data_IF_927209213674
#
_entry.id   IF_927209213674
#
_cell.length_a   1.000
_cell.length_b   1.000
_cell.length_c   1.000
_cell.angle_alpha   90.00
_cell.angle_beta   90.00
_cell.angle_gamma   90.00
#
_symmetry.space_group_name_H-M   'P 1'
#
loop_
_entity.id
_entity.type
_entity.pdbx_description
1 polymer ?
#
# COMPACT_ATOMS: atom_id res chain seq x y z
N UNK A 1 41.46 72.26 -32.56
CA UNK A 1 41.06 71.98 -31.14
C UNK A 1 39.86 72.00 -30.20
N UNK A 2 38.49 71.67 -30.71
CA UNK A 2 37.27 71.94 -30.16
C UNK A 2 36.93 71.19 -29.04
N UNK A 3 36.69 71.66 -27.95
CA UNK A 3 36.52 71.84 -26.51
C UNK A 3 35.41 70.54 -27.15
N UNK A 4 35.44 69.33 -26.13
CA UNK A 4 34.34 68.51 -26.07
C UNK A 4 33.84 69.06 -24.64
N UNK A 5 32.91 69.54 -24.42
CA UNK A 5 32.25 69.81 -23.59
C UNK A 5 31.50 68.99 -22.74
N UNK A 6 31.87 69.30 -21.33
CA UNK A 6 31.74 67.84 -19.99
C UNK A 6 29.97 67.58 -19.83
N UNK A 7 28.96 68.62 -20.98
CA UNK A 7 27.88 68.51 -20.94
C UNK A 7 27.20 67.34 -21.90
N UNK A 8 27.95 66.72 -22.54
CA UNK A 8 27.80 65.78 -23.67
C UNK A 8 27.82 64.57 -22.49
N UNK A 9 28.67 64.46 -21.75
CA UNK A 9 28.92 63.20 -21.16
C UNK A 9 28.01 62.87 -19.97
N UNK A 10 27.34 64.17 -19.36
CA UNK A 10 26.47 63.74 -18.01
C UNK A 10 25.12 63.39 -18.44
N UNK A 11 24.61 63.85 -20.13
CA UNK A 11 23.91 63.34 -20.71
C UNK A 11 23.94 61.97 -21.15
N UNK A 12 24.66 61.58 -21.70
CA UNK A 12 25.44 59.71 -22.16
C UNK A 12 24.93 59.01 -20.63
N UNK A 13 25.00 59.41 -19.58
CA UNK A 13 25.26 58.55 -18.00
C UNK A 13 24.13 58.19 -17.58
N UNK A 14 22.95 58.47 -17.88
CA UNK A 14 21.38 58.30 -17.36
C UNK A 14 21.11 57.06 -18.57
N UNK A 15 21.59 57.32 -20.15
CA UNK A 15 21.49 56.58 -21.13
C UNK A 15 21.94 55.07 -20.87
N UNK A 16 23.16 55.18 -20.83
CA UNK A 16 24.21 54.15 -20.03
C UNK A 16 24.01 53.49 -19.24
N UNK A 17 23.37 54.15 -17.63
CA UNK A 17 22.58 53.48 -16.78
C UNK A 17 21.29 52.57 -17.02
N UNK A 18 20.37 53.17 -18.05
CA UNK A 18 19.56 52.68 -18.48
C UNK A 18 19.38 51.01 -19.51
N UNK A 19 20.39 51.33 -20.37
CA UNK A 19 21.12 50.31 -21.30
C UNK A 19 21.40 49.48 -19.87
N UNK A 20 22.26 49.65 -18.93
CA UNK A 20 22.76 48.52 -17.90
C UNK A 20 21.97 48.05 -16.77
N UNK A 21 20.98 48.45 -17.04
CA UNK A 21 19.66 48.23 -15.78
C UNK A 21 18.83 46.72 -17.07
N UNK A 22 18.59 47.32 -18.11
CA UNK A 22 17.97 46.10 -19.22
C UNK A 22 19.00 44.76 -19.68
N UNK A 23 19.69 44.67 -19.13
CA UNK A 23 20.84 43.78 -19.19
C UNK A 23 20.80 42.92 -17.51
N UNK A 24 19.95 43.64 -16.76
CA UNK A 24 20.28 42.90 -14.99
C UNK A 24 19.44 41.34 -15.32
N UNK A 25 20.52 40.56 -15.01
CA UNK A 25 19.93 39.25 -14.77
C UNK A 25 18.35 39.09 -14.17
N UNK A 26 17.35 38.58 -14.63
CA UNK A 26 16.20 38.05 -13.74
C UNK A 26 15.95 37.06 -12.91
N UNK A 27 15.61 37.08 -11.69
CA UNK A 27 15.90 36.01 -10.90
C UNK A 27 15.48 34.77 -11.62
N UNK A 28 16.21 33.87 -12.52
CA UNK A 28 15.77 32.55 -13.06
C UNK A 28 15.01 31.38 -11.79
N UNK A 29 13.50 31.73 -11.25
CA UNK A 29 12.97 31.07 -10.41
C UNK A 29 13.28 29.29 -10.93
N UNK A 30 14.47 28.52 -11.20
CA UNK A 30 14.72 27.37 -10.91
C UNK A 30 13.96 26.18 -9.63
N UNK A 31 12.90 27.01 -9.92
CA UNK A 31 12.18 25.42 -8.77
C UNK A 31 12.47 23.94 -9.51
N UNK A 32 13.37 23.64 -8.31
CA UNK A 32 13.76 21.73 -8.48
C UNK A 32 12.52 21.31 -8.96
N UNK A 33 12.23 20.77 -10.19
CA UNK A 33 11.51 19.78 -10.46
C UNK A 33 11.98 18.75 -9.72
N UNK A 34 11.66 18.16 -7.95
CA UNK A 34 12.10 17.03 -7.57
C UNK A 34 11.04 17.30 -6.68
N UNK A 35 10.09 18.18 -6.28
CA UNK A 35 8.44 18.24 -5.45
C UNK A 35 7.49 18.69 -6.09
N UNK A 36 7.57 18.50 -7.29
CA UNK A 36 6.18 18.37 -8.00
C UNK A 36 5.46 17.33 -8.04
N UNK A 37 4.75 16.62 -7.14
CA UNK A 37 3.96 15.62 -7.13
C UNK A 37 4.08 14.44 -6.60
N UNK A 38 3.79 13.70 -5.50
CA UNK A 38 3.37 12.14 -5.55
C UNK A 38 2.99 11.72 -6.95
N UNK A 39 3.79 11.05 -7.62
CA UNK A 39 3.23 9.97 -8.83
C UNK A 39 1.74 9.64 -8.36
N UNK A 40 0.76 10.07 -9.50
CA UNK A 40 -0.84 9.85 -9.12
C UNK A 40 -0.74 7.71 -8.86
N UNK A 41 0.36 6.95 -9.83
CA UNK A 41 0.35 5.63 -9.95
C UNK A 41 1.50 4.93 -8.75
N UNK A 42 1.89 5.75 -7.94
CA UNK A 42 2.42 5.23 -6.67
C UNK A 42 0.91 4.38 -5.71
N UNK A 43 0.00 3.75 -5.91
CA UNK A 43 -0.87 3.65 -5.12
C UNK A 43 -0.40 2.11 -4.74
N UNK A 44 -0.10 1.53 -3.53
CA UNK A 44 0.27 0.31 -3.06
C UNK A 44 -1.21 -0.57 -3.14
N UNK A 45 -1.55 -1.80 -3.91
CA UNK A 45 -2.82 -2.10 -3.82
C UNK A 45 -2.85 -2.97 -2.25
N UNK A 46 -3.68 -2.85 -1.83
CA UNK A 46 -4.00 -3.64 -1.34
C UNK A 46 -5.03 -4.98 -1.40
N UNK A 47 -4.24 -6.22 -0.77
CA UNK A 47 -4.59 -7.68 -0.90
C UNK A 47 -5.30 -7.88 0.14
N UNK A 48 -6.60 -8.88 0.01
CA UNK A 48 -7.32 -9.34 1.38
C UNK A 48 -7.16 -11.12 1.00
N UNK A 49 -7.29 -11.75 1.54
CA UNK A 49 -7.42 -13.27 1.45
C UNK A 49 -8.33 -13.86 2.53
N UNK A 50 -9.23 -14.93 2.59
CA UNK A 50 -9.71 -15.48 3.60
C UNK A 50 -8.70 -17.06 3.73
N UNK A 51 -8.47 -17.09 4.81
CA UNK A 51 -7.57 -18.67 5.30
C UNK A 51 -8.30 -19.50 6.37
N UNK A 52 -6.96 -20.22 6.68
CA UNK A 52 -7.58 -21.11 7.62
C UNK A 52 -6.05 -21.00 8.11
N UNK A 53 -6.20 -21.01 9.45
CA UNK A 53 -4.71 -21.39 10.20
C UNK A 53 -5.07 -22.36 11.16
N UNK A 54 -3.72 -23.94 10.84
CA UNK A 54 -4.22 -25.00 11.09
C UNK A 54 -3.04 -25.22 12.38
N UNK A 55 -3.23 -26.16 13.53
CA UNK A 55 -1.97 -26.34 14.11
C UNK A 55 -2.18 -25.92 15.27
N UNK A 56 -3.21 -25.04 15.85
CA UNK A 56 -3.24 -24.29 16.92
C UNK A 56 -3.26 -25.27 17.99
N UNK A 57 -2.88 -24.96 19.32
CA UNK A 57 -2.65 -25.79 20.28
C UNK A 57 -3.94 -25.30 21.52
N UNK A 58 -5.10 -25.68 20.94
CA UNK A 58 -6.13 -25.66 21.69
C UNK A 58 -6.84 -24.10 22.04
N UNK A 59 -6.08 -22.89 21.17
CA UNK A 59 -6.43 -21.85 20.83
C UNK A 59 -7.10 -21.16 19.88
N UNK A 60 -7.75 -22.20 19.28
CA UNK A 60 -8.89 -21.96 17.78
C UNK A 60 -10.12 -21.81 18.04
N UNK A 61 -11.16 -21.74 16.75
CA UNK A 61 -12.22 -20.86 17.18
C UNK A 61 -12.90 -22.22 17.77
N UNK A 62 -13.90 -22.10 19.01
CA UNK A 62 -14.26 -22.78 19.88
C UNK A 62 -15.91 -22.68 19.34
N UNK A 63 -16.45 -21.98 18.10
CA UNK A 63 -17.34 -22.45 17.40
C UNK A 63 -17.39 -21.54 15.83
N UNK A 64 -17.18 -22.21 15.12
CA UNK A 64 -17.34 -21.52 13.49
C UNK A 64 -18.73 -21.55 13.19
N UNK A 65 -19.76 -21.72 14.03
CA UNK A 65 -21.20 -21.10 13.64
C UNK A 65 -21.53 -19.61 13.07
N UNK A 66 -20.41 -18.96 14.07
CA UNK A 66 -20.77 -17.27 13.68
C UNK A 66 -20.19 -16.93 12.32
N UNK A 67 -19.40 -17.72 11.44
CA UNK A 67 -19.05 -17.37 10.56
C UNK A 67 -19.55 -17.87 9.31
N UNK A 68 -20.61 -18.98 9.81
CA UNK A 68 -21.70 -19.47 8.57
C UNK A 68 -22.34 -18.79 8.65
N UNK A 69 -23.08 -17.85 9.79
CA UNK A 69 -23.95 -16.79 9.43
C UNK A 69 -23.77 -15.50 9.11
N UNK A 70 -22.17 -15.18 9.50
CA UNK A 70 -22.22 -13.90 8.63
C UNK A 70 -21.17 -14.01 7.70
N UNK A 71 -20.97 -15.63 7.00
CA UNK A 71 -20.75 -15.64 5.57
C UNK A 71 -21.83 -15.71 4.68
N UNK A 72 -23.34 -16.01 5.61
CA UNK A 72 -24.38 -16.04 4.79
C UNK A 72 -24.74 -15.00 3.97
N UNK A 73 -24.48 -13.44 4.77
CA UNK A 73 -24.39 -12.15 4.11
C UNK A 73 -23.23 -11.91 3.25
N UNK A 74 -22.57 -12.68 2.38
CA UNK A 74 -20.75 -12.75 1.94
C UNK A 74 -20.48 -13.87 0.59
N UNK A 75 -21.14 -14.36 1.25
CA UNK A 75 -21.32 -15.83 0.27
C UNK A 75 -22.12 -15.98 -0.82
N UNK A 76 -23.30 -15.15 -0.40
CA UNK A 76 -24.62 -15.21 -1.43
C UNK A 76 -23.92 -14.08 -2.85
N UNK A 77 -22.58 -13.04 -2.33
CA UNK A 77 -21.83 -12.59 -3.52
C UNK A 77 -20.77 -13.30 -4.18
N UNK A 78 -20.06 -14.56 -3.08
CA UNK A 78 -19.32 -15.03 -4.51
C UNK A 78 -19.11 -16.94 -4.49
N UNK A 79 -20.29 -17.51 -3.91
CA UNK A 79 -20.74 -18.76 -4.85
C UNK A 79 -19.71 -19.18 -4.49
N UNK A 80 -19.26 -19.74 -3.21
CA UNK A 80 -18.64 -20.55 -2.16
C UNK A 80 -19.35 -21.27 -1.38
N UNK A 81 -20.13 -22.52 -1.37
CA UNK A 81 -20.81 -23.38 -0.58
C UNK A 81 -20.14 -24.26 -0.02
N UNK A 82 -20.31 -23.98 1.81
CA UNK A 82 -19.02 -25.33 2.53
C UNK A 82 -19.87 -26.38 2.41
N UNK A 83 -19.34 -27.65 2.39
CA UNK A 83 -19.68 -28.59 2.38
C UNK A 83 -20.17 -29.16 3.59
N UNK A 84 -21.47 -29.58 3.51
CA UNK A 84 -22.31 -29.97 4.64
C UNK A 84 -21.24 -31.24 5.78
N UNK A 85 -21.03 -30.63 6.92
CA UNK A 85 -20.40 -32.22 7.54
C UNK A 85 -18.83 -31.81 8.09
N UNK A 86 -18.57 -31.00 7.53
CA UNK A 86 -16.71 -31.04 8.15
C UNK A 86 -16.86 -29.67 9.12
N UNK A 87 -17.27 -30.41 10.54
CA UNK A 87 -16.85 -29.60 11.69
C UNK A 87 -15.12 -30.08 12.12
N UNK A 88 -14.46 -28.97 11.56
CA UNK A 88 -12.71 -29.58 12.20
C UNK A 88 -13.08 -29.42 13.71
N UNK A 89 -12.68 -29.91 14.54
CA UNK A 89 -12.00 -30.06 15.91
C UNK A 89 -11.96 -28.62 16.46
N UNK A 90 -13.01 -27.56 16.93
CA UNK A 90 -13.30 -26.21 17.29
C UNK A 90 -11.97 -25.45 18.10
N UNK A 91 -10.89 -26.51 18.02
CA UNK A 91 -10.11 -25.68 18.79
C UNK A 91 -8.34 -25.38 18.16
N UNK A 92 -7.79 -26.41 16.65
CA UNK A 92 -7.23 -26.52 16.61
C UNK A 92 -7.20 -25.90 15.03
N UNK A 93 -8.00 -25.03 14.56
CA UNK A 93 -8.13 -24.33 13.86
C UNK A 93 -8.72 -22.55 13.58
N UNK A 94 -8.61 -22.11 13.09
CA UNK A 94 -9.40 -20.61 13.03
C UNK A 94 -9.41 -20.09 11.55
N UNK A 95 -10.29 -19.65 11.54
CA UNK A 95 -10.44 -19.13 9.95
C UNK A 95 -9.86 -17.25 10.88
N UNK A 96 -9.48 -17.08 9.64
CA UNK A 96 -8.69 -15.81 9.43
C UNK A 96 -8.62 -14.94 8.06
N UNK A 97 -8.67 -13.60 8.46
CA UNK A 97 -8.16 -12.76 7.17
C UNK A 97 -7.24 -12.38 7.16
N UNK A 98 -6.58 -12.56 5.79
CA UNK A 98 -4.76 -12.58 5.32
C UNK A 98 -4.90 -11.04 4.69
N UNK A 99 -4.11 -9.86 5.09
CA UNK A 99 -4.57 -8.62 4.70
C UNK A 99 -2.77 -8.44 4.05
N UNK A 100 -2.48 -7.79 2.77
CA UNK A 100 -1.09 -7.62 2.45
C UNK A 100 -1.05 -6.03 1.48
N UNK A 101 0.16 -5.52 1.73
CA UNK A 101 -0.11 -4.52 0.98
C UNK A 101 1.23 -4.76 -0.21
N UNK A 102 0.31 -4.68 -1.67
CA UNK A 102 1.29 -4.79 -2.81
C UNK A 102 2.17 -3.49 -3.26
N UNK A 103 3.44 -3.50 -3.13
CA UNK A 103 4.01 -2.13 -3.57
C UNK A 103 3.73 -1.95 -4.96
N UNK A 104 3.94 -0.89 -5.40
CA UNK A 104 3.66 -0.32 -6.94
C UNK A 104 5.08 -0.96 -7.38
N UNK A 105 4.70 -1.43 -8.79
CA UNK A 105 6.01 -2.14 -9.36
C UNK A 105 6.69 -3.72 -8.60
N UNK A 106 5.74 -4.49 -8.05
CA UNK A 106 6.11 -5.39 -7.45
C UNK A 106 6.20 -6.60 -8.35
N UNK A 107 7.58 -7.15 -8.69
CA UNK A 107 8.06 -8.25 -9.69
C UNK A 107 7.11 -9.43 -9.36
N UNK A 108 7.27 -10.25 -10.12
CA UNK A 108 6.74 -11.73 -10.12
C UNK A 108 8.08 -12.51 -8.82
N UNK A 109 7.60 -13.07 -7.91
CA UNK A 109 8.22 -14.31 -7.40
C UNK A 109 8.77 -12.78 -5.56
N UNK A 110 8.90 -11.83 -6.28
CA UNK A 110 8.98 -11.13 -4.27
C UNK A 110 8.26 -11.50 -3.80
N UNK A 111 8.99 -11.45 -2.34
CA UNK A 111 8.36 -11.79 -1.30
C UNK A 111 7.55 -10.40 -0.75
N UNK A 112 6.39 -10.35 -0.35
CA UNK A 112 5.70 -9.29 0.21
C UNK A 112 4.82 -9.68 1.82
N UNK A 113 5.31 -8.72 2.70
CA UNK A 113 4.86 -8.96 4.27
C UNK A 113 3.09 -9.04 4.40
N UNK A 114 2.71 -9.96 5.00
CA UNK A 114 1.44 -10.39 5.14
C UNK A 114 0.57 -10.10 6.67
N UNK A 115 -0.59 -9.45 6.91
CA UNK A 115 -0.68 -9.67 8.24
C UNK A 115 -1.83 -10.85 8.43
N UNK A 116 -2.02 -11.86 9.25
CA UNK A 116 -3.29 -12.75 9.68
C UNK A 116 -4.03 -12.32 11.04
N UNK A 117 -5.00 -12.11 10.87
CA UNK A 117 -6.13 -11.80 11.59
C UNK A 117 -7.07 -13.09 11.97
N UNK A 118 -7.59 -13.33 13.16
CA UNK A 118 -8.78 -13.92 12.95
C UNK A 118 -10.01 -13.99 13.11
N UNK A 119 -10.82 -13.95 12.72
CA UNK A 119 -11.93 -13.82 12.00
C UNK A 119 -13.28 -14.43 13.04
N UNK A 120 -13.09 -15.13 13.70
CA UNK A 120 -13.63 -15.88 14.81
C UNK A 120 -13.29 -15.84 16.00
N UNK A 121 -12.99 -16.41 17.26
CA UNK A 121 -12.69 -16.58 18.71
C UNK A 121 -11.57 -17.30 19.14
N UNK A 122 -10.45 -16.95 18.25
CA UNK A 122 -9.07 -17.97 18.08
C UNK A 122 -8.36 -16.47 19.09
N UNK A 123 -8.05 -17.32 20.08
CA UNK A 123 -7.25 -16.41 21.48
C UNK A 123 -5.89 -16.08 21.36
N UNK A 124 -5.11 -16.94 20.41
CA UNK A 124 -4.43 -17.03 19.45
C UNK A 124 -3.94 -17.94 18.28
N UNK A 125 -2.90 -17.05 17.47
CA UNK A 125 -2.22 -17.84 15.95
C UNK A 125 -1.05 -18.64 16.39
N UNK A 126 -0.60 -18.18 17.58
CA UNK A 126 0.80 -18.65 17.68
C UNK A 126 1.10 -20.24 17.57
N UNK A 127 2.66 -20.41 16.93
CA UNK A 127 2.42 -22.13 16.73
C UNK A 127 1.04 -22.66 15.62
N UNK A 128 0.66 -21.68 15.04
CA UNK A 128 -0.01 -22.24 14.08
C UNK A 128 0.12 -22.24 12.53
N UNK A 129 -0.12 -22.64 11.29
CA UNK A 129 0.44 -22.99 10.30
C UNK A 129 -0.64 -21.98 9.23
N UNK A 130 -0.86 -21.01 8.58
CA UNK A 130 -1.61 -20.54 7.33
C UNK A 130 -1.69 -22.06 6.64
N UNK A 131 -2.70 -22.28 6.37
CA UNK A 131 -2.87 -22.76 4.74
C UNK A 131 -2.97 -22.39 3.80
N UNK A 132 -2.23 -22.24 2.11
CA UNK A 132 -2.54 -22.16 0.91
C UNK A 132 -3.77 -21.03 0.49
N UNK A 133 -3.39 -19.54 1.12
CA UNK A 133 -4.46 -18.61 0.92
C UNK A 133 -4.03 -17.77 -0.49
N UNK A 134 -5.05 -17.53 -1.51
CA UNK A 134 -5.34 -16.35 -2.37
C UNK A 134 -5.67 -15.18 -1.84
N UNK A 135 -4.55 -13.94 -2.32
CA UNK A 135 -4.75 -13.06 -1.87
C UNK A 135 -5.01 -11.41 -3.10
N UNK A 136 -6.40 -11.59 -2.77
CA UNK A 136 -7.31 -10.84 -3.94
C UNK A 136 -6.99 -9.06 -3.95
N UNK A 137 -6.41 -8.48 -5.35
CA UNK A 137 -6.90 -7.29 -4.95
C UNK A 137 -8.13 -6.68 -4.96
N UNK A 138 -8.59 -5.85 -5.19
CA UNK A 138 -9.73 -4.79 -5.41
C UNK A 138 -10.91 -4.80 -6.47
N UNK A 139 -10.49 -5.14 -7.68
CA UNK A 139 -10.49 -5.87 -9.05
C UNK A 139 -11.47 -7.28 -9.08
N UNK A 140 -10.58 -8.02 -7.44
CA UNK A 140 -11.42 -9.58 -7.37
C UNK A 140 -9.79 -10.63 -8.20
N UNK A 141 -9.02 -9.84 -8.71
CA UNK A 141 -7.92 -10.75 -9.15
C UNK A 141 -6.68 -11.85 -8.26
N UNK A 142 -6.06 -12.58 -8.57
CA UNK A 142 -5.57 -13.21 -7.22
C UNK A 142 -4.04 -12.37 -7.62
N UNK A 143 -3.41 -11.73 -7.02
CA UNK A 143 -2.42 -11.17 -6.64
C UNK A 143 -0.81 -11.79 -6.31
N UNK A 144 -1.35 -12.38 -5.11
CA UNK A 144 -0.02 -13.33 -4.30
C UNK A 144 -1.07 -14.72 -3.71
N UNK A 145 -0.09 -15.13 -3.23
CA UNK A 145 -0.30 -16.44 -2.72
C UNK A 145 0.12 -16.87 -1.17
N UNK A 146 -0.48 -16.73 0.12
CA UNK A 146 0.31 -16.82 1.15
C UNK A 146 0.20 -18.05 1.47
N UNK A 147 1.41 -18.66 2.88
CA UNK A 147 0.99 -19.74 3.26
C UNK A 147 2.47 -19.94 4.57
N UNK A 148 2.03 -20.64 5.11
CA UNK A 148 3.44 -21.29 6.01
C UNK A 148 3.16 -20.87 7.62
N UNK A 149 4.12 -20.50 8.31
CA UNK A 149 3.54 -20.80 9.98
C UNK A 149 3.74 -19.05 10.17
N UNK A 150 2.78 -18.77 11.20
CA UNK A 150 2.69 -17.88 11.53
C UNK A 150 2.98 -17.36 12.90
N UNK A 151 3.91 -15.98 12.92
CA UNK A 151 4.58 -15.17 14.10
C UNK A 151 3.39 -14.38 14.53
N UNK A 152 3.28 -14.61 15.55
CA UNK A 152 2.62 -13.81 16.12
C UNK A 152 3.89 -12.49 16.82
N UNK A 153 3.43 -11.35 16.86
CA UNK A 153 4.42 -10.63 17.03
C UNK A 153 3.83 -10.24 18.73
N UNK A 154 4.96 -10.37 19.60
CA UNK A 154 4.53 -9.67 20.87
C UNK A 154 5.25 -8.13 21.17
#
# INVERSE_FOLDING_TARGET
>A
MGNLTMSNFTRLLPLLLALLAAFAPAPAMAERIRDLGQFEGLRANQLTGYGVVVGLQGTGDNNLAYVTEAMRGVSGRLGLPLPPGVSPTLRNAAAVIVTAELPAFAKPGQRIDITVSTLGQSSSLRGGALILTPLYGADGQIYAMAQGNVAVGG
#
